data_IF_513263393794
#
_entry.id   IF_513263393794
#
_cell.length_a   1.000
_cell.length_b   1.000
_cell.length_c   1.000
_cell.angle_alpha   90.00
_cell.angle_beta   90.00
_cell.angle_gamma   90.00
#
_symmetry.space_group_name_H-M   'P 1'
#
loop_
_entity.id
_entity.type
_entity.pdbx_description
1 polymer ?
#
# COMPACT_ATOMS: atom_id res chain seq x y z
N UNK A 1 33.91 17.66 -9.16
CA UNK A 1 32.97 18.72 -10.04
C UNK A 1 31.99 18.50 -11.28
N UNK A 2 32.94 18.04 -12.24
CA UNK A 2 31.64 17.99 -13.20
C UNK A 2 30.85 16.17 -12.48
N UNK A 3 31.32 15.81 -12.28
CA UNK A 3 30.68 14.27 -11.72
C UNK A 3 29.70 14.37 -11.15
N UNK A 4 29.54 15.79 -10.26
CA UNK A 4 28.91 15.82 -9.17
C UNK A 4 27.77 16.65 -9.49
N UNK A 5 27.57 17.22 -10.82
CA UNK A 5 26.90 18.47 -11.28
C UNK A 5 26.01 16.92 -11.94
N UNK A 6 26.48 16.58 -12.47
CA UNK A 6 25.68 15.17 -13.68
C UNK A 6 25.01 14.26 -12.87
N UNK A 7 25.70 13.93 -11.56
CA UNK A 7 24.81 13.10 -10.52
C UNK A 7 23.43 13.82 -10.09
N UNK A 8 24.02 15.61 -9.71
CA UNK A 8 22.51 16.35 -9.30
C UNK A 8 21.74 16.05 -10.34
N UNK A 9 21.71 16.51 -11.59
CA UNK A 9 21.13 16.78 -12.23
C UNK A 9 19.78 15.40 -12.63
N UNK A 10 20.97 14.00 -12.63
CA UNK A 10 20.03 12.89 -13.32
C UNK A 10 19.45 12.08 -12.01
N UNK A 11 20.03 12.71 -10.66
CA UNK A 11 18.98 11.68 -9.85
C UNK A 11 17.75 12.30 -9.45
N UNK A 12 17.63 13.43 -10.46
CA UNK A 12 16.03 14.31 -10.57
C UNK A 12 15.48 13.27 -11.24
N UNK A 13 16.18 12.63 -11.92
CA UNK A 13 15.47 12.13 -13.51
C UNK A 13 14.14 11.07 -12.80
N UNK A 14 13.26 10.55 -13.67
CA UNK A 14 12.38 9.68 -13.60
C UNK A 14 13.50 8.32 -13.76
N UNK A 15 12.98 7.06 -13.28
CA UNK A 15 14.05 5.85 -12.90
C UNK A 15 14.20 5.30 -14.49
N UNK A 16 12.85 5.33 -14.55
CA UNK A 16 12.55 4.73 -16.20
C UNK A 16 13.40 5.65 -17.10
N UNK A 17 13.79 6.59 -17.35
CA UNK A 17 14.25 7.72 -17.85
C UNK A 17 15.84 7.13 -17.80
N UNK A 18 16.26 7.49 -16.41
CA UNK A 18 17.87 6.54 -16.14
C UNK A 18 18.05 5.35 -16.62
N UNK A 19 17.39 4.20 -16.67
CA UNK A 19 17.68 3.09 -17.16
C UNK A 19 17.48 2.76 -18.73
N UNK A 20 16.84 4.15 -19.53
CA UNK A 20 17.42 3.90 -20.85
C UNK A 20 18.47 5.19 -21.64
N UNK A 21 18.81 5.59 -20.47
CA UNK A 21 20.42 6.78 -20.66
C UNK A 21 21.63 5.65 -19.98
N UNK A 22 21.52 4.26 -19.54
CA UNK A 22 22.81 3.14 -19.60
C UNK A 22 22.82 2.64 -20.91
N UNK A 23 22.02 3.06 -21.87
CA UNK A 23 22.79 2.70 -23.57
C UNK A 23 23.41 3.83 -24.10
N UNK A 24 23.46 5.05 -23.57
CA UNK A 24 23.75 5.72 -24.08
C UNK A 24 25.17 6.05 -24.20
N UNK A 25 26.05 5.64 -22.89
CA UNK A 25 27.50 5.44 -22.35
C UNK A 25 27.69 4.68 -21.73
N UNK A 26 28.68 4.15 -21.55
CA UNK A 26 29.81 3.11 -20.57
C UNK A 26 29.61 4.29 -19.42
N UNK A 27 30.30 5.75 -19.13
CA UNK A 27 30.30 5.97 -17.98
C UNK A 27 28.79 6.70 -17.59
N UNK A 28 27.42 6.78 -18.31
CA UNK A 28 26.77 7.00 -17.74
C UNK A 28 25.88 5.33 -17.03
N UNK A 29 26.26 4.33 -17.73
CA UNK A 29 25.73 3.24 -16.94
C UNK A 29 26.62 2.97 -15.82
N UNK A 30 27.78 3.04 -15.54
CA UNK A 30 28.36 3.44 -14.55
C UNK A 30 28.01 4.13 -13.14
N UNK A 31 27.86 5.40 -13.58
CA UNK A 31 27.01 6.38 -13.17
C UNK A 31 25.50 5.79 -12.23
N UNK A 32 24.81 5.38 -12.99
CA UNK A 32 23.72 5.21 -12.84
C UNK A 32 23.69 3.74 -11.90
N UNK A 33 24.92 2.86 -12.06
CA UNK A 33 24.78 1.49 -12.03
C UNK A 33 25.30 1.80 -10.09
N UNK A 34 25.99 2.63 -10.06
CA UNK A 34 26.25 3.28 -8.93
C UNK A 34 25.35 3.50 -7.50
N UNK A 35 25.85 2.70 -6.45
CA UNK A 35 25.29 2.55 -4.87
C UNK A 35 25.01 3.72 -4.25
N UNK A 36 25.81 4.96 -4.37
CA UNK A 36 25.91 6.19 -3.92
C UNK A 36 24.44 7.14 -5.02
N UNK A 37 24.66 6.80 -5.90
CA UNK A 37 23.88 7.54 -7.14
C UNK A 37 22.29 6.99 -7.01
N UNK A 38 22.08 5.59 -6.86
CA UNK A 38 20.73 4.91 -6.50
C UNK A 38 20.34 5.32 -5.11
N UNK A 39 21.09 5.63 -4.55
CA UNK A 39 20.78 6.12 -2.99
C UNK A 39 20.35 7.18 -2.76
N UNK A 40 20.87 8.45 -3.81
CA UNK A 40 20.69 9.59 -3.98
C UNK A 40 18.96 9.80 -4.90
N UNK A 41 19.19 8.71 -5.63
CA UNK A 41 18.10 9.27 -6.73
C UNK A 41 16.89 8.62 -5.97
N UNK A 42 16.57 7.57 -5.08
CA UNK A 42 15.82 6.64 -4.29
C UNK A 42 15.33 8.08 -3.22
N UNK A 43 16.48 8.55 -3.08
CA UNK A 43 15.88 10.25 -1.99
C UNK A 43 15.02 11.24 -2.28
N UNK A 44 15.80 11.44 -3.78
CA UNK A 44 14.65 12.61 -4.92
C UNK A 44 13.41 11.72 -4.74
N UNK A 45 12.72 10.86 -5.40
CA UNK A 45 12.03 10.42 -5.24
C UNK A 45 10.90 9.56 -4.20
N UNK A 46 11.73 9.46 -2.92
CA UNK A 46 11.02 9.04 -1.93
C UNK A 46 9.39 9.65 -1.66
N UNK A 47 9.47 10.91 -2.13
CA UNK A 47 7.90 11.67 -1.70
C UNK A 47 7.50 11.75 -3.21
N UNK A 48 7.61 11.19 -4.03
CA UNK A 48 6.75 11.38 -5.19
C UNK A 48 6.43 9.85 -6.00
N UNK A 49 5.09 10.04 -5.84
CA UNK A 49 4.09 8.40 -5.62
C UNK A 49 4.15 8.21 -7.30
N UNK A 50 4.47 8.05 -7.67
CA UNK A 50 4.57 7.27 -9.51
C UNK A 50 3.66 7.08 -10.01
N UNK A 51 2.28 6.34 -8.84
CA UNK A 51 1.14 5.77 -9.80
C UNK A 51 0.70 4.83 -8.71
N UNK A 52 -0.45 3.25 -8.94
CA UNK A 52 -0.57 2.71 -7.91
C UNK A 52 -0.87 1.17 -8.58
N UNK A 53 -0.89 0.61 -7.86
CA UNK A 53 -0.87 -1.20 -8.50
C UNK A 53 -2.32 -1.43 -7.77
N UNK A 54 -3.18 -2.46 -8.74
CA UNK A 54 -4.55 -2.66 -8.51
C UNK A 54 -4.60 -4.05 -8.40
N UNK A 55 -5.29 -4.91 -7.73
CA UNK A 55 -5.77 -6.16 -8.20
C UNK A 55 -7.43 -6.39 -7.19
N UNK A 56 -8.18 -7.00 -7.82
CA UNK A 56 -9.28 -7.59 -6.92
C UNK A 56 -9.03 -8.84 -6.29
N UNK A 57 -9.11 -8.63 -5.03
CA UNK A 57 -8.93 -9.82 -4.03
C UNK A 57 -9.78 -11.12 -3.70
N UNK A 58 -11.18 -10.91 -4.45
CA UNK A 58 -11.86 -11.76 -3.86
C UNK A 58 -12.02 -13.19 -4.39
N UNK A 59 -11.63 -13.55 -5.49
CA UNK A 59 -11.68 -15.38 -6.03
C UNK A 59 -9.99 -14.99 -7.22
N UNK A 60 -8.94 -15.88 -7.00
CA UNK A 60 -7.86 -16.04 -7.64
C UNK A 60 -7.72 -16.39 -9.17
N UNK A 61 -6.90 -16.15 -9.77
CA UNK A 61 -6.06 -14.87 -10.47
C UNK A 61 -6.40 -14.11 -10.89
N UNK A 62 -6.97 -12.61 -10.40
CA UNK A 62 -6.75 -11.73 -10.69
C UNK A 62 -5.94 -10.69 -11.30
N UNK A 63 -4.99 -10.26 -13.00
CA UNK A 63 -4.30 -9.58 -13.25
C UNK A 63 -4.02 -8.51 -12.41
N UNK A 64 -2.83 -8.24 -11.75
CA UNK A 64 -2.35 -6.56 -11.51
C UNK A 64 -2.38 -5.62 -12.77
N UNK A 65 -2.87 -4.86 -12.06
CA UNK A 65 -3.01 -3.50 -13.29
C UNK A 65 -2.07 -2.20 -12.48
N UNK A 66 -1.23 -1.54 -13.08
CA UNK A 66 -0.50 -0.46 -12.64
C UNK A 66 -1.66 0.47 -13.28
N UNK A 67 -1.72 1.62 -12.60
CA UNK A 67 -1.74 3.10 -13.07
C UNK A 67 -1.13 4.30 -12.88
N UNK A 68 -0.71 5.27 -14.11
CA UNK A 68 0.40 5.88 -14.13
C UNK A 68 -0.39 7.26 -13.63
N UNK A 69 0.29 7.97 -12.61
CA UNK A 69 0.05 8.96 -12.49
C UNK A 69 0.35 10.80 -13.06
N UNK A 70 1.03 10.22 -13.82
CA UNK A 70 1.79 11.36 -14.67
C UNK A 70 0.81 11.97 -16.10
N UNK A 71 0.64 13.25 -15.72
CA UNK A 71 0.24 14.39 -17.17
C UNK A 71 -1.43 13.68 -17.56
N UNK A 72 -1.93 13.89 -16.37
CA UNK A 72 -3.62 13.79 -17.39
C UNK A 72 -4.20 12.75 -18.18
N UNK A 73 -3.38 11.95 -18.54
CA UNK A 73 -3.88 10.80 -19.10
C UNK A 73 -3.29 9.59 -18.69
N UNK A 74 -4.54 8.94 -17.71
CA UNK A 74 -4.29 7.41 -16.99
C UNK A 74 -4.01 6.95 -18.05
N UNK A 75 -2.81 5.70 -17.91
CA UNK A 75 -2.31 4.99 -18.37
C UNK A 75 -2.65 3.98 -17.74
N UNK A 76 -3.54 2.52 -17.90
CA UNK A 76 -3.74 1.29 -17.42
C UNK A 76 -2.61 0.39 -17.80
N UNK A 77 -1.86 -0.17 -17.23
CA UNK A 77 -0.84 -1.04 -17.59
C UNK A 77 -0.71 -2.64 -16.97
N UNK A 78 -0.94 -3.53 -17.80
CA UNK A 78 -1.24 -5.37 -16.91
C UNK A 78 -0.15 -6.11 -17.72
N UNK A 79 0.89 -5.51 -17.92
CA UNK A 79 1.90 -6.22 -18.41
C UNK A 79 3.45 -5.99 -17.39
N UNK A 80 2.78 -5.57 -16.38
CA UNK A 80 4.38 -4.61 -15.73
C UNK A 80 4.94 -5.71 -14.83
N UNK A 81 4.16 -6.74 -13.98
CA UNK A 81 4.58 -8.15 -13.50
C UNK A 81 4.99 -9.31 -14.00
N UNK A 82 5.35 -9.09 -15.91
CA UNK A 82 5.35 -10.48 -16.49
C UNK A 82 6.92 -11.06 -16.66
N UNK A 83 7.59 -10.94 -15.91
CA UNK A 83 9.17 -11.05 -15.35
C UNK A 83 9.02 -12.09 -14.39
N UNK A 84 8.00 -12.11 -13.60
CA UNK A 84 8.08 -12.89 -13.13
C UNK A 84 7.38 -14.30 -13.63
N UNK A 85 7.96 -15.36 -12.92
CA UNK A 85 7.81 -16.81 -13.04
C UNK A 85 6.02 -17.17 -13.31
N UNK A 86 5.37 -16.46 -12.38
CA UNK A 86 4.03 -17.09 -12.36
C UNK A 86 2.90 -15.70 -11.83
N UNK A 87 1.67 -16.04 -11.73
CA UNK A 87 1.21 -15.35 -11.12
C UNK A 87 1.18 -15.17 -10.43
N UNK A 88 0.95 -13.85 -9.37
CA UNK A 88 1.12 -13.58 -8.14
C UNK A 88 0.05 -12.41 -7.78
N UNK A 89 -0.06 -12.91 -6.16
CA UNK A 89 -0.73 -11.70 -5.78
C UNK A 89 -0.60 -10.29 -5.26
N UNK A 90 -0.36 -9.60 -4.80
CA UNK A 90 -0.15 -8.01 -4.19
C UNK A 90 0.14 -8.16 -2.52
N UNK A 91 1.44 -8.19 -2.12
CA UNK A 91 1.02 -7.83 -0.35
C UNK A 91 1.95 -6.13 -0.43
N UNK A 92 2.41 -5.69 -0.55
CA UNK A 92 3.25 -4.93 -0.07
C UNK A 92 4.00 -3.91 -1.22
N UNK A 93 4.00 -2.47 -0.58
CA UNK A 93 5.04 -1.86 -1.12
C UNK A 93 6.06 -1.40 -0.28
N UNK A 94 7.21 -0.50 -0.74
CA UNK A 94 8.09 -0.19 0.22
C UNK A 94 9.23 0.83 -0.99
N UNK A 95 9.33 2.23 -0.43
CA UNK A 95 10.50 2.81 -1.29
C UNK A 95 10.80 2.58 -2.41
N UNK A 96 9.66 2.16 -3.69
CA UNK A 96 9.78 1.42 -4.92
C UNK A 96 10.25 -0.18 -4.93
N UNK A 97 10.22 -0.40 -4.03
CA UNK A 97 9.98 -2.60 -4.16
C UNK A 97 8.70 -2.83 -3.82
N UNK A 98 8.13 -4.13 -4.89
CA UNK A 98 7.13 -4.50 -4.16
C UNK A 98 7.16 -5.64 -3.98
N UNK A 99 6.21 -6.09 -2.88
CA UNK A 99 6.28 -7.35 -2.29
C UNK A 99 4.69 -8.49 -3.17
N UNK A 100 5.28 -9.76 -3.25
CA UNK A 100 4.13 -10.39 -4.16
C UNK A 100 4.42 -11.65 -3.69
N UNK A 101 3.09 -12.70 -3.65
CA UNK A 101 3.19 -13.93 -3.48
C UNK A 101 2.24 -14.64 -4.55
N UNK A 102 2.93 -15.98 -4.35
CA UNK A 102 2.11 -16.88 -5.38
C UNK A 102 0.69 -16.72 -5.62
N UNK A 103 -0.07 -17.06 -6.38
CA UNK A 103 -1.45 -17.67 -6.19
C UNK A 103 -1.77 -18.83 -5.30
N UNK A 104 -2.38 -19.27 -4.74
CA UNK A 104 -3.03 -20.34 -4.39
C UNK A 104 -3.76 -21.38 -5.48
N UNK A 105 -2.83 -21.95 -6.04
CA UNK A 105 -3.10 -22.94 -6.93
C UNK A 105 -3.06 -24.36 -6.42
N UNK A 106 -4.37 -25.01 -6.33
CA UNK A 106 -5.05 -26.42 -5.93
C UNK A 106 -3.69 -27.29 -6.24
N UNK A 107 -2.57 -27.00 -6.72
CA UNK A 107 -1.20 -28.15 -6.67
C UNK A 107 0.02 -27.82 -5.93
N UNK A 108 0.19 -28.73 -4.96
CA UNK A 108 1.43 -28.66 -4.24
C UNK A 108 2.38 -28.27 -4.02
N UNK A 109 2.66 -26.75 -4.49
CA UNK A 109 3.86 -26.51 -5.03
C UNK A 109 4.05 -25.52 -3.31
N UNK A 110 5.16 -25.38 -3.01
CA UNK A 110 5.30 -24.71 -1.71
C UNK A 110 5.50 -23.05 -2.47
N UNK A 111 4.36 -22.46 -1.58
CA UNK A 111 3.99 -20.65 -1.42
C UNK A 111 5.29 -20.35 -1.77
N UNK A 112 5.38 -19.65 -2.82
CA UNK A 112 6.59 -18.18 -3.02
C UNK A 112 5.95 -16.94 -2.17
N UNK A 113 7.36 -16.19 -1.96
CA UNK A 113 7.21 -15.00 -1.85
C UNK A 113 8.41 -14.00 -2.85
N UNK A 114 7.70 -12.95 -3.34
CA UNK A 114 8.63 -12.08 -4.65
C UNK A 114 9.04 -10.97 -3.67
N UNK A 115 10.14 -10.19 -4.22
CA UNK A 115 10.31 -8.67 -3.41
C UNK A 115 11.16 -8.52 -5.19
N UNK A 116 10.67 -7.50 -5.57
CA UNK A 116 10.82 -7.21 -7.22
C UNK A 116 10.84 -5.45 -6.97
N UNK A 117 11.82 -5.27 -8.24
CA UNK A 117 11.40 -3.69 -8.90
C UNK A 117 10.91 -4.02 -10.06
N UNK A 118 9.72 -3.56 -10.14
CA UNK A 118 9.18 -3.75 -11.53
C UNK A 118 9.92 -2.97 -12.47
N UNK A 119 10.67 -2.10 -12.59
CA UNK A 119 11.33 -1.15 -13.64
C UNK A 119 12.36 -1.90 -13.71
N UNK A 120 13.48 -2.57 -13.21
CA UNK A 120 14.22 -3.25 -13.20
C UNK A 120 14.12 -4.60 -13.48
N UNK A 121 12.86 -4.60 -13.44
CA UNK A 121 12.65 -6.56 -13.98
C UNK A 121 13.63 -7.34 -13.11
N UNK A 122 13.76 -7.25 -12.41
CA UNK A 122 14.74 -7.87 -11.10
C UNK A 122 13.89 -8.10 -10.08
N UNK A 123 13.94 -9.53 -9.53
CA UNK A 123 13.23 -9.90 -7.97
C UNK A 123 14.36 -11.38 -7.59
N UNK A 124 13.84 -11.06 -6.09
CA UNK A 124 14.38 -12.64 -5.64
C UNK A 124 12.92 -13.29 -4.92
N UNK A 125 13.52 -14.79 -4.75
CA UNK A 125 12.23 -15.55 -4.07
C UNK A 125 13.21 -15.69 -3.01
N UNK A 126 11.78 -15.92 -2.51
CA UNK A 126 11.81 -16.49 -1.02
C UNK A 126 10.90 -17.44 -0.42
N UNK A 127 11.24 -18.43 0.42
CA UNK A 127 10.39 -19.09 0.61
C UNK A 127 9.39 -18.51 1.69
N UNK A 128 8.20 -19.41 1.71
CA UNK A 128 7.38 -19.42 2.83
C UNK A 128 7.86 -19.58 4.09
N UNK A 129 7.52 -18.93 5.00
CA UNK A 129 7.83 -18.75 6.76
C UNK A 129 7.22 -20.19 7.07
N UNK A 130 7.63 -21.61 7.56
CA UNK A 130 8.03 -22.23 7.87
C UNK A 130 6.68 -22.21 9.40
N UNK A 131 5.99 -23.40 9.78
CA UNK A 131 5.20 -23.27 10.85
C UNK A 131 3.77 -22.55 11.18
N UNK A 132 3.67 -22.22 10.17
CA UNK A 132 2.73 -21.27 9.80
C UNK A 132 0.97 -21.96 9.74
N UNK A 133 -0.11 -22.20 10.42
CA UNK A 133 -1.17 -22.87 9.57
C UNK A 133 -2.14 -22.04 9.29
N UNK A 134 -2.60 -20.22 9.39
CA UNK A 134 -3.35 -19.49 9.32
C UNK A 134 -2.93 -18.03 8.02
N UNK A 135 -4.28 -17.90 7.84
CA UNK A 135 -3.86 -16.25 6.69
C UNK A 135 -2.49 -15.28 7.69
N UNK A 136 -2.11 -14.76 7.05
CA UNK A 136 -0.66 -14.08 7.28
C UNK A 136 -0.78 -12.30 6.76
N UNK A 137 -0.51 -11.77 7.35
CA UNK A 137 -0.33 -10.20 6.96
C UNK A 137 1.28 -9.82 6.86
N UNK A 138 1.29 -10.12 5.91
CA UNK A 138 2.56 -9.67 5.01
C UNK A 138 3.03 -8.17 5.14
N UNK A 139 4.15 -7.48 5.78
CA UNK A 139 4.34 -6.24 5.22
C UNK A 139 5.74 -6.01 4.85
N UNK A 140 6.12 -5.12 4.14
CA UNK A 140 7.66 -5.16 3.44
C UNK A 140 8.84 -3.34 4.47
N UNK A 141 9.26 -3.67 4.44
CA UNK A 141 10.37 -2.58 5.31
C UNK A 141 11.35 -2.86 4.68
N UNK A 142 11.59 -1.72 3.01
CA UNK A 142 12.83 -1.47 2.75
C UNK A 142 13.16 0.16 2.79
N UNK A 143 14.22 0.18 3.29
CA UNK A 143 14.71 1.31 3.73
C UNK A 143 16.28 2.03 3.51
N UNK A 144 16.64 2.49 2.13
CA UNK A 144 17.66 2.32 1.24
C UNK A 144 18.78 3.45 2.24
N UNK A 145 18.37 3.76 3.13
CA UNK A 145 18.55 5.16 4.27
C UNK A 145 19.32 4.74 5.04
N UNK A 146 18.64 3.94 5.73
CA UNK A 146 19.27 2.88 7.09
C UNK A 146 20.37 2.11 7.03
N UNK A 147 21.01 1.79 6.09
CA UNK A 147 21.78 1.01 5.87
C UNK A 147 23.31 1.57 4.78
N UNK A 148 24.48 1.11 5.58
CA UNK A 148 25.26 1.67 4.61
C UNK A 148 24.95 1.39 3.05
N UNK A 149 25.64 2.21 2.43
CA UNK A 149 26.07 2.18 0.90
C UNK A 149 25.96 1.01 0.03
N UNK A 150 27.06 0.34 1.09
CA UNK A 150 27.17 -1.11 0.53
C UNK A 150 26.16 -2.17 0.29
N UNK A 151 25.23 -2.09 1.58
CA UNK A 151 24.12 -2.75 2.24
C UNK A 151 22.61 -2.16 1.79
N UNK A 152 22.73 -1.59 0.67
CA UNK A 152 21.59 -1.03 0.09
C UNK A 152 20.26 -1.80 -0.20
N UNK A 153 20.95 -3.13 -0.79
CA UNK A 153 19.64 -4.37 -1.24
C UNK A 153 19.31 -4.72 -0.06
N UNK A 154 19.22 -3.96 1.38
CA UNK A 154 18.55 -4.79 2.09
C UNK A 154 17.07 -4.43 2.67
N UNK A 155 16.69 -5.70 2.59
CA UNK A 155 15.18 -5.53 3.14
C UNK A 155 14.83 -6.51 4.50
N UNK A 156 13.76 -6.33 5.00
CA UNK A 156 12.88 -7.25 5.77
C UNK A 156 11.34 -7.37 5.05
N UNK A 157 11.11 -8.46 5.72
CA UNK A 157 9.74 -8.65 5.18
C UNK A 157 9.05 -9.16 7.04
N UNK A 158 8.13 -9.11 7.05
CA UNK A 158 8.07 -9.00 8.95
C UNK A 158 5.87 -9.58 7.96
N UNK A 159 5.85 -10.69 8.80
CA UNK A 159 4.44 -11.24 9.04
C UNK A 159 4.02 -11.76 10.11
N UNK A 160 2.36 -11.03 9.97
CA UNK A 160 1.87 -11.25 11.54
C UNK A 160 0.82 -12.33 11.56
N UNK A 161 0.87 -13.23 12.20
CA UNK A 161 -0.64 -13.93 12.34
C UNK A 161 -0.82 -14.76 14.31
N UNK A 162 -2.42 -14.83 13.82
CA UNK A 162 -3.03 -15.10 15.04
C UNK A 162 -2.60 -16.66 15.44
N UNK A 163 -2.08 -17.09 16.50
CA UNK A 163 -1.89 -18.59 16.92
C UNK A 163 -2.54 -19.15 17.98
N UNK A 164 -2.88 -18.08 18.99
CA UNK A 164 -3.85 -18.53 20.12
C UNK A 164 -5.21 -17.19 19.84
N UNK A 165 -6.10 -17.10 20.98
CA UNK A 165 -6.41 -15.92 21.31
C UNK A 165 -6.28 -15.36 22.00
N UNK A 166 -4.83 -15.52 22.66
CA UNK A 166 -3.58 -14.34 23.12
C UNK A 166 -2.77 -14.47 22.65
N UNK A 167 -1.87 -14.97 21.71
CA UNK A 167 -1.23 -15.40 20.97
C UNK A 167 -0.89 -14.76 19.65
N UNK A 168 -0.28 -13.76 19.24
CA UNK A 168 0.31 -13.32 18.23
C UNK A 168 1.71 -14.08 17.70
N UNK A 169 1.98 -14.45 16.78
CA UNK A 169 3.19 -15.06 15.87
C UNK A 169 3.70 -13.37 15.26
N UNK A 170 4.72 -13.45 15.32
CA UNK A 170 5.72 -12.31 14.20
C UNK A 170 6.69 -13.07 13.76
N UNK A 171 7.03 -12.89 12.27
CA UNK A 171 7.93 -13.68 11.89
C UNK A 171 8.61 -13.26 10.94
N UNK A 172 10.24 -12.62 11.16
CA UNK A 172 10.92 -11.61 10.37
C UNK A 172 11.76 -12.63 9.36
N UNK A 173 11.87 -11.88 7.93
CA UNK A 173 12.69 -12.62 7.30
C UNK A 173 13.90 -11.13 6.74
N UNK A 174 15.11 -11.58 7.25
CA UNK A 174 16.02 -10.57 6.56
C UNK A 174 16.66 -11.17 5.55
N UNK A 175 17.07 -9.95 4.18
CA UNK A 175 17.28 -10.25 3.25
C UNK A 175 18.92 -10.79 3.41
N UNK A 176 19.81 -9.73 4.56
CA UNK A 176 20.97 -10.00 4.91
C UNK A 176 21.54 -11.39 5.51
N UNK A 177 20.39 -11.94 6.36
CA UNK A 177 20.83 -13.37 6.65
C UNK A 177 20.42 -14.47 5.99
N UNK A 178 19.37 -13.87 4.74
CA UNK A 178 18.44 -14.87 4.36
C UNK A 178 17.82 -15.85 4.64
N UNK A 179 17.61 -15.41 6.27
CA UNK A 179 16.76 -16.48 7.35
C UNK A 179 15.61 -15.98 7.78
N UNK A 180 14.60 -16.92 7.85
CA UNK A 180 13.27 -16.05 8.90
C UNK A 180 13.80 -16.04 10.60
N UNK A 181 13.63 -15.18 11.31
CA UNK A 181 13.34 -15.24 12.53
C UNK A 181 12.12 -15.50 13.19
N UNK A 182 11.43 -15.82 14.24
CA UNK A 182 10.40 -16.28 15.00
C UNK A 182 10.49 -15.30 16.24
N UNK A 183 9.42 -14.75 16.25
CA UNK A 183 9.57 -14.03 17.32
C UNK A 183 7.79 -13.88 18.35
N UNK A 184 7.48 -14.82 19.39
CA UNK A 184 6.70 -15.34 19.53
C UNK A 184 6.09 -14.21 20.97
N UNK A 185 4.63 -13.27 20.94
CA UNK A 185 4.39 -12.01 21.42
C UNK A 185 3.13 -13.20 22.23
N UNK A 186 3.29 -12.51 23.20
CA UNK A 186 1.99 -13.00 24.22
C UNK A 186 0.96 -11.75 24.41
N UNK A 187 -0.08 -11.26 24.25
CA UNK A 187 -0.94 -10.27 23.78
C UNK A 187 -1.73 -10.42 25.63
N UNK A 188 -1.08 -9.60 26.47
CA UNK A 188 -1.45 -9.40 27.60
C UNK A 188 -3.17 -8.75 27.68
N UNK A 189 -4.13 -9.59 28.09
CA UNK A 189 -5.59 -8.70 28.44
C UNK A 189 -6.60 -9.32 27.58
N UNK A 190 -7.84 -9.15 27.84
CA UNK A 190 -8.92 -9.51 27.30
C UNK A 190 -9.75 -8.22 26.40
N UNK A 191 -8.78 -7.40 26.38
CA UNK A 191 -9.63 -6.28 25.76
C UNK A 191 -9.14 -5.34 24.47
N UNK A 192 -8.35 -5.96 23.24
CA UNK A 192 -8.20 -5.60 22.13
C UNK A 192 -7.93 -6.87 21.42
N UNK A 193 -8.94 -6.45 20.10
CA UNK A 193 -8.93 -7.11 19.02
C UNK A 193 -7.64 -6.93 18.27
N UNK A 194 -6.40 -7.20 18.33
CA UNK A 194 -5.24 -6.82 17.59
C UNK A 194 -5.10 -8.00 16.42
N UNK A 195 -5.89 -8.14 15.86
CA UNK A 195 -6.02 -9.01 14.84
C UNK A 195 -5.76 -8.45 13.72
N UNK A 196 -5.08 -7.99 12.62
CA UNK A 196 -4.37 -7.44 11.63
C UNK A 196 -5.93 -7.30 10.51
N UNK A 197 -6.40 -5.95 9.87
CA UNK A 197 -7.16 -6.33 9.04
C UNK A 197 -6.77 -5.75 7.89
N UNK A 198 -5.14 -6.31 7.50
CA UNK A 198 -4.69 -6.44 6.17
C UNK A 198 -3.69 -5.18 5.36
N UNK A 199 -4.41 -4.11 6.28
CA UNK A 199 -3.75 -2.60 5.75
C UNK A 199 -2.15 -2.62 6.72
N UNK A 200 -1.31 -2.43 5.85
CA UNK A 200 0.03 -1.71 6.53
C UNK A 200 1.31 -0.89 5.77
N UNK A 201 1.87 -0.22 6.85
CA UNK A 201 2.17 0.81 6.42
C UNK A 201 3.65 1.13 6.81
N UNK A 202 4.61 0.95 6.18
CA UNK A 202 6.30 1.52 6.12
C UNK A 202 6.35 3.04 6.28
N UNK A 203 6.78 3.51 7.78
CA UNK A 203 7.26 4.85 8.22
C UNK A 203 8.40 4.91 9.68
N UNK A 204 8.75 6.19 9.49
CA UNK A 204 10.44 6.48 10.66
C UNK A 204 10.57 5.11 11.07
N UNK A 205 10.94 4.42 10.14
CA UNK A 205 11.34 2.80 10.73
C UNK A 205 10.76 1.94 11.00
N UNK A 206 9.29 2.31 11.09
CA UNK A 206 8.42 1.01 12.28
C UNK A 206 7.41 0.33 10.91
N UNK A 207 6.93 -0.54 10.67
CA UNK A 207 5.87 -1.47 10.14
C UNK A 207 4.60 -1.18 11.25
N UNK A 208 3.43 -0.74 10.69
CA UNK A 208 2.50 -0.70 11.22
C UNK A 208 0.82 -1.26 10.83
N UNK A 209 0.48 -2.46 11.41
CA UNK A 209 -0.76 -3.02 10.70
C UNK A 209 -1.63 -2.46 11.42
N UNK A 210 -2.59 -2.01 10.81
CA UNK A 210 -3.98 -1.42 11.22
C UNK A 210 -4.46 -2.87 11.90
N UNK A 211 -5.66 -2.40 12.91
CA UNK A 211 -6.14 -4.08 13.75
C UNK A 211 -7.56 -3.75 13.65
N UNK A 212 -8.40 -5.22 13.63
CA UNK A 212 -9.81 -4.70 13.96
C UNK A 212 -10.61 -3.84 14.98
N UNK A 213 -9.35 -3.86 15.91
CA UNK A 213 -9.76 -3.25 17.29
C UNK A 213 -9.55 -1.34 17.56
N UNK A 214 -9.11 -0.66 18.16
CA UNK A 214 -8.93 0.51 18.42
C UNK A 214 -7.43 0.24 18.30
N UNK A 215 -6.51 -0.23 18.21
CA UNK A 215 -5.06 -0.27 18.41
C UNK A 215 -4.36 -0.50 16.90
N UNK A 216 -3.26 -0.13 16.70
CA UNK A 216 -2.08 -0.17 15.49
C UNK A 216 -1.25 -1.25 16.57
N UNK A 217 -1.20 -2.40 15.52
CA UNK A 217 0.27 -2.79 16.04
C UNK A 217 1.52 -2.14 15.20
N UNK A 218 2.55 -1.79 16.01
CA UNK A 218 3.58 -1.04 15.79
C UNK A 218 4.84 -2.40 15.86
N UNK A 219 5.98 -2.30 14.74
CA UNK A 219 7.41 -3.32 14.85
C UNK A 219 8.33 -2.25 14.71
N UNK A 220 9.37 -2.10 15.18
CA UNK A 220 10.71 -1.61 14.92
C UNK A 220 11.63 -2.46 14.52
N UNK A 221 11.89 -2.28 13.15
CA UNK A 221 12.77 -2.95 12.31
C UNK A 221 13.98 -3.40 12.75
N UNK A 222 14.20 -2.29 13.33
CA UNK A 222 15.86 -1.95 13.96
C UNK A 222 16.21 -2.74 15.11
N UNK A 223 15.09 -2.44 16.02
CA UNK A 223 15.52 -3.08 17.68
C UNK A 223 14.74 -4.09 17.80
N UNK A 224 13.97 -4.99 16.48
CA UNK A 224 12.81 -6.01 16.74
C UNK A 224 11.64 -6.16 17.80
N UNK A 225 11.83 -5.03 18.10
CA UNK A 225 10.51 -4.63 19.38
C UNK A 225 9.45 -4.26 18.87
N UNK A 226 7.76 -4.30 19.45
CA UNK A 226 6.88 -4.12 19.08
C UNK A 226 5.98 -3.00 20.34
N UNK A 227 5.15 -2.45 19.72
CA UNK A 227 4.21 -1.66 20.77
C UNK A 227 2.90 -1.33 20.12
N UNK A 228 1.78 -1.11 20.79
CA UNK A 228 0.41 -0.70 20.31
C UNK A 228 0.21 0.50 20.55
N UNK A 229 -0.25 1.66 19.56
CA UNK A 229 -0.29 2.44 19.49
C UNK A 229 -2.13 2.97 19.34
N UNK A 230 -2.51 3.23 20.83
CA UNK A 230 -4.29 3.71 20.68
C UNK A 230 -4.72 4.22 19.13
N UNK A 231 -5.37 4.61 19.06
CA UNK A 231 -6.15 5.47 17.43
C UNK A 231 -6.42 6.46 17.93
N UNK A 232 -6.83 7.47 17.45
CA UNK A 232 -7.38 9.00 17.92
C UNK A 232 -8.39 9.20 18.08
N UNK A 233 -9.59 8.41 17.91
CA UNK A 233 -10.84 8.18 17.73
C UNK A 233 -10.97 6.78 17.62
N UNK A 234 -12.35 6.31 18.10
CA UNK A 234 -12.95 5.09 18.14
C UNK A 234 -13.81 4.42 16.90
N UNK A 235 -13.49 3.32 16.55
CA UNK A 235 -14.05 2.56 15.55
C UNK A 235 -15.72 2.31 15.91
N UNK A 236 -16.47 3.15 15.24
CA UNK A 236 -18.21 2.40 15.49
C UNK A 236 -18.21 1.22 14.19
N UNK A 237 -19.40 0.36 15.09
CA UNK A 237 -19.49 -0.29 14.55
C UNK A 237 -20.19 -0.07 13.18
N UNK A 238 -19.94 -0.81 12.35
CA UNK A 238 -20.71 -0.06 10.59
C UNK A 238 -22.26 -0.75 10.62
N UNK A 239 -22.36 -1.36 11.69
CA UNK A 239 -23.97 -1.49 12.12
C UNK A 239 -24.64 -0.33 12.77
N UNK A 240 -23.76 0.88 13.48
CA UNK A 240 -23.80 2.43 14.03
C UNK A 240 -23.43 3.20 12.93
N UNK A 241 -23.26 3.50 11.96
CA UNK A 241 -22.86 4.56 10.76
C UNK A 241 -21.78 4.34 10.22
N UNK A 242 -21.42 5.13 9.33
CA UNK A 242 -19.85 5.13 8.53
C UNK A 242 -19.28 5.48 9.01
N UNK A 243 -18.20 4.52 8.65
CA UNK A 243 -17.18 4.54 9.85
C UNK A 243 -15.85 3.56 8.89
N UNK A 244 -14.88 4.34 8.01
CA UNK A 244 -14.05 3.79 7.35
C UNK A 244 -12.85 4.07 7.44
N UNK A 245 -12.30 2.80 7.58
CA UNK A 245 -10.62 4.00 7.86
C UNK A 245 -9.27 3.31 6.80
N UNK A 246 -8.21 4.49 6.83
CA UNK A 246 -6.84 3.74 6.66
C UNK A 246 -5.89 4.12 7.01
N UNK A 247 -4.71 3.42 7.10
CA UNK A 247 -3.36 3.90 7.66
C UNK A 247 -3.00 4.62 5.93
N UNK A 248 -1.49 5.33 6.26
CA UNK A 248 -0.92 5.73 5.60
C UNK A 248 0.16 6.29 5.57
N UNK A 249 1.02 6.99 5.12
CA UNK A 249 2.32 7.70 5.11
C UNK A 249 2.51 8.95 4.41
N UNK A 250 2.84 10.02 4.88
CA UNK A 250 2.89 11.01 4.30
C UNK A 250 4.36 11.80 5.21
N UNK A 251 5.45 11.94 3.76
CA UNK A 251 6.98 12.67 4.57
C UNK A 251 7.45 11.42 5.67
N UNK A 252 7.34 10.34 5.72
CA UNK A 252 7.91 9.51 6.45
C UNK A 252 7.21 9.45 7.57
N UNK A 253 6.01 9.61 7.74
CA UNK A 253 5.09 9.58 8.91
C UNK A 253 4.11 8.82 9.08
N UNK A 254 3.31 7.85 9.94
CA UNK A 254 2.21 7.70 9.63
C UNK A 254 1.38 8.42 10.01
N UNK A 255 0.14 8.17 9.46
CA UNK A 255 -1.45 9.30 9.75
C UNK A 255 -2.52 8.01 9.18
N UNK A 256 -3.54 8.53 9.89
CA UNK A 256 -4.35 7.89 10.25
C UNK A 256 -6.03 8.41 9.61
N UNK A 257 -6.55 8.17 8.51
CA UNK A 257 -7.62 8.28 7.68
C UNK A 257 -8.75 7.70 8.09
N UNK A 258 -9.53 9.09 8.42
CA UNK A 258 -11.27 8.01 8.93
C UNK A 258 -12.55 8.64 8.10
N UNK A 259 -13.21 8.34 7.18
CA UNK A 259 -14.42 9.08 5.94
C UNK A 259 -15.55 8.49 7.43
N UNK A 260 -16.08 9.05 7.83
CA UNK A 260 -17.55 9.62 8.83
C UNK A 260 -18.62 10.55 7.99
N UNK A 261 -19.46 10.26 9.04
CA UNK A 261 -20.32 11.14 8.44
C UNK A 261 -19.77 12.69 9.08
N UNK A 262 -18.99 13.36 9.97
CA UNK A 262 -18.51 14.56 9.92
C UNK A 262 -17.57 14.77 9.00
N UNK A 263 -17.26 14.23 7.84
CA UNK A 263 -16.47 14.33 6.98
C UNK A 263 -15.00 13.06 6.90
N UNK A 264 -13.98 13.96 6.05
CA UNK A 264 -12.52 13.22 5.93
C UNK A 264 -12.08 13.83 7.02
N UNK A 265 -10.82 12.43 7.73
CA UNK A 265 -10.46 13.28 8.93
C UNK A 265 -9.07 12.42 8.53
N UNK A 266 -7.91 13.57 8.43
CA UNK A 266 -6.54 12.99 8.67
C UNK A 266 -5.47 13.36 9.63
N UNK A 267 -5.38 12.11 10.96
CA UNK A 267 -5.07 12.41 11.96
C UNK A 267 -2.94 12.16 11.35
N UNK A 268 -2.02 12.88 11.58
CA UNK A 268 -0.82 12.75 11.81
C UNK A 268 -0.26 12.13 13.32
N UNK A 269 0.49 11.28 13.50
CA UNK A 269 1.33 11.02 14.24
C UNK A 269 2.60 11.57 14.59
N UNK A 270 2.82 12.50 15.60
CA UNK A 270 3.36 13.52 15.62
C UNK A 270 4.74 13.19 16.44
N UNK A 271 4.24 12.41 17.64
CA UNK A 271 4.82 11.73 18.38
C UNK A 271 4.41 10.27 19.13
N UNK A 272 4.95 9.03 19.49
CA UNK A 272 4.47 8.65 19.79
C UNK A 272 3.61 8.56 21.21
N UNK A 273 2.52 8.27 21.92
CA UNK A 273 1.16 8.33 21.12
C UNK A 273 0.50 9.29 20.67
N UNK A 274 1.09 10.30 20.47
CA UNK A 274 0.44 12.07 20.59
C UNK A 274 -0.18 11.84 18.74
N UNK A 275 -1.38 11.66 18.80
CA UNK A 275 -1.93 12.24 17.25
C UNK A 275 -2.46 13.47 17.36
N UNK A 276 -2.35 14.54 15.87
CA UNK A 276 -2.85 15.62 15.51
C UNK A 276 -3.93 15.59 14.30
N UNK A 277 -5.05 16.52 14.70
CA UNK A 277 -5.98 16.72 13.17
C UNK A 277 -5.28 17.37 12.46
N UNK A 278 -4.98 16.64 11.05
CA UNK A 278 -4.33 18.02 9.97
C UNK A 278 -5.26 18.21 9.18
N UNK A 279 -6.56 17.73 8.91
CA UNK A 279 -7.40 18.02 7.94
C UNK A 279 -8.34 17.51 9.23
N UNK A 280 -10.14 18.43 8.62
CA UNK A 280 -11.13 17.75 8.88
C UNK A 280 -12.11 18.53 7.62
N UNK A 281 -12.64 17.68 6.34
CA UNK A 281 -13.07 18.41 5.47
C UNK A 281 -14.62 17.57 5.35
N UNK A 282 -15.69 18.30 5.37
CA UNK A 282 -16.92 17.22 5.25
C UNK A 282 -17.53 17.02 3.96
N UNK A 283 -18.03 15.92 3.70
CA UNK A 283 -18.04 15.51 2.60
C UNK A 283 -19.20 16.25 1.60
N UNK A 284 -20.16 17.40 2.03
CA UNK A 284 -20.77 18.39 1.67
C UNK A 284 -19.58 19.37 1.02
N UNK A 285 -18.83 19.80 1.36
CA UNK A 285 -17.27 20.42 0.87
C UNK A 285 -16.71 19.87 0.05
N UNK A 286 -16.58 18.91 0.28
CA UNK A 286 -15.77 18.36 -1.09
C UNK A 286 -16.68 18.27 -2.16
N UNK A 287 -17.88 17.57 -2.52
CA UNK A 287 -18.40 17.33 -3.21
C UNK A 287 -19.16 18.64 -3.70
N UNK A 288 -19.32 19.69 -3.20
CA UNK A 288 -19.07 21.05 -3.67
C UNK A 288 -18.23 21.55 -4.41
N UNK A 289 -16.67 21.57 -3.81
CA UNK A 289 -15.47 21.53 -4.67
C UNK A 289 -15.66 20.92 -5.63
N UNK A 290 -16.08 19.16 -5.99
CA UNK A 290 -15.33 18.42 -7.01
C UNK A 290 -17.32 18.53 -7.77
N UNK A 291 -17.44 18.46 -8.14
CA UNK A 291 -18.53 17.99 -8.96
C UNK A 291 -18.80 16.53 -9.66
N UNK A 292 -17.97 16.25 -9.94
CA UNK A 292 -17.70 14.59 -10.13
C UNK A 292 -17.62 13.42 -9.15
N UNK A 293 -17.86 14.22 -8.14
CA UNK A 293 -17.40 13.40 -6.62
C UNK A 293 -19.01 13.27 -6.34
N UNK A 294 -20.01 12.15 -6.57
CA UNK A 294 -21.31 12.53 -6.58
C UNK A 294 -21.50 11.72 -5.43
N UNK A 295 -21.00 12.31 -4.07
CA UNK A 295 -21.05 11.20 -2.65
C UNK A 295 -22.73 11.61 -2.71
N UNK A 296 -23.33 12.27 -2.49
CA UNK A 296 -24.83 12.52 -2.36
C UNK A 296 -25.80 11.19 -2.90
N UNK A 297 -25.41 11.38 -4.15
CA UNK A 297 -25.67 10.02 -4.81
C UNK A 297 -25.56 8.52 -4.86
N UNK A 298 -24.24 8.31 -3.85
CA UNK A 298 -23.66 7.49 -3.73
C UNK A 298 -24.29 6.76 -2.12
N UNK A 299 -24.33 7.65 -1.68
CA UNK A 299 -25.05 7.84 -0.12
C UNK A 299 -26.48 7.10 -0.16
N UNK A 300 -27.57 7.99 -0.85
CA UNK A 300 -29.25 7.55 -1.38
C UNK A 300 -28.96 6.56 -2.15
N UNK A 301 -28.05 5.65 -3.56
CA UNK A 301 -27.95 4.56 -3.60
C UNK A 301 -27.84 3.50 -2.63
N UNK A 302 -27.02 3.55 -1.52
CA UNK A 302 -26.63 2.62 -0.98
C UNK A 302 -27.57 2.45 0.39
N UNK A 303 -28.43 3.29 0.45
CA UNK A 303 -30.05 2.45 1.71
C UNK A 303 -30.99 1.98 0.70
N UNK A 304 -30.57 1.56 -0.85
CA UNK A 304 -31.27 0.85 -1.55
C UNK A 304 -30.85 -0.45 -1.59
N UNK A 305 -29.86 -1.16 -0.89
CA UNK A 305 -29.49 -2.24 -0.74
C UNK A 305 -29.87 -2.97 0.29
N UNK A 306 -30.35 -4.36 -0.28
CA UNK A 306 -31.26 -5.01 0.87
C UNK A 306 -29.60 -5.59 1.58
N UNK A 307 -29.77 -5.53 3.16
CA UNK A 307 -29.01 -5.97 3.65
C UNK A 307 -28.41 -7.46 4.58
N UNK A 308 -29.16 -8.39 3.77
CA UNK A 308 -28.45 -9.80 3.29
C UNK A 308 -27.70 -9.96 1.96
N UNK A 309 -26.83 -8.58 1.69
CA UNK A 309 -26.14 -8.54 0.40
C UNK A 309 -24.33 -8.48 1.50
N UNK A 310 -23.41 -9.12 1.38
CA UNK A 310 -22.33 -8.62 1.59
C UNK A 310 -21.66 -7.84 0.73
N UNK A 311 -21.70 -6.72 0.33
CA UNK A 311 -21.43 -5.91 -0.25
C UNK A 311 -20.10 -4.83 0.44
N UNK A 312 -19.05 -4.60 -0.36
CA UNK A 312 -18.21 -3.78 0.05
C UNK A 312 -18.83 -2.54 0.32
N UNK A 313 -18.16 -1.54 1.19
CA UNK A 313 -19.12 -0.31 1.11
C UNK A 313 -18.93 0.74 0.42
N UNK A 314 -20.07 1.49 0.23
CA UNK A 314 -20.14 2.65 -0.76
C UNK A 314 -19.14 3.60 -0.86
N UNK A 315 -18.83 3.87 0.37
CA UNK A 315 -17.09 4.89 -0.06
C UNK A 315 -16.32 4.06 0.99
N UNK A 316 -14.80 3.76 0.53
CA UNK A 316 -13.77 3.35 1.53
C UNK A 316 -12.47 4.09 0.38
N UNK A 317 -11.65 4.60 1.57
CA UNK A 317 -10.46 4.91 1.67
C UNK A 317 -9.34 3.92 1.44
N UNK A 318 -8.84 3.66 0.17
CA UNK A 318 -8.02 2.43 -0.08
C UNK A 318 -6.28 2.83 0.62
N UNK A 319 -5.82 3.57 -0.12
CA UNK A 319 -4.73 4.36 0.33
C UNK A 319 -4.38 5.65 0.37
N UNK A 320 -3.84 5.72 1.32
CA UNK A 320 -3.09 7.84 1.70
C UNK A 320 -1.77 7.50 1.55
N UNK A 321 -1.18 8.06 0.60
CA UNK A 321 -0.13 8.84 0.67
C UNK A 321 0.64 10.04 0.11
N UNK A 322 1.37 10.54 0.64
CA UNK A 322 2.10 11.65 0.19
C UNK A 322 1.15 12.78 0.43
N UNK A 323 0.10 12.82 1.09
CA UNK A 323 -1.10 14.19 0.87
C UNK A 323 -2.24 13.52 -0.01
N UNK A 324 -1.83 13.15 -0.50
CA UNK A 324 -3.26 12.21 -1.48
C UNK A 324 -4.06 10.86 -0.78
N UNK A 325 -5.26 10.53 -0.69
CA UNK A 325 -6.24 9.62 -0.62
C UNK A 325 -6.57 9.38 -1.87
N UNK A 326 -6.20 7.92 -2.25
CA UNK A 326 -7.25 7.25 -2.99
C UNK A 326 -8.26 6.57 -2.57
N UNK A 327 -10.08 7.09 -2.93
CA UNK A 327 -11.03 7.08 -2.39
C UNK A 327 -11.87 5.60 -3.49
N UNK A 328 -12.12 5.34 -2.92
CA UNK A 328 -13.72 3.93 -4.12
C UNK A 328 -14.59 4.46 -3.48
N UNK A 329 -15.61 4.94 -4.64
CA UNK A 329 -16.79 5.59 -4.28
C UNK A 329 -17.73 4.80 -5.26
N UNK A 330 -19.22 4.42 -4.54
CA UNK A 330 -20.03 3.36 -5.30
C UNK A 330 -21.23 4.52 -5.80
N UNK A 331 -21.30 4.51 -6.92
CA UNK A 331 -22.34 5.99 -7.33
C UNK A 331 -23.34 5.30 -7.49
N UNK A 332 -23.95 4.06 -8.34
CA UNK A 332 -25.01 3.83 -8.75
C UNK A 332 -25.79 2.63 -8.83
N UNK A 333 -26.57 2.04 -8.65
CA UNK A 333 -27.23 1.04 -8.81
C UNK A 333 -28.21 0.69 -9.50
N UNK A 334 -28.27 -0.01 -10.68
CA UNK A 334 -29.22 0.23 -11.37
C UNK A 334 -29.98 -2.14 -11.64
N UNK A 335 -31.24 -1.74 -11.21
CA UNK A 335 -31.73 -3.13 -11.38
C UNK A 335 -32.43 -3.01 -12.53
N UNK A 336 -31.64 -3.60 -13.35
CA UNK A 336 -32.34 -4.44 -14.45
C UNK A 336 -32.44 -5.82 -14.87
N UNK A 337 -33.17 -6.41 -15.09
CA UNK A 337 -32.95 -8.16 -15.81
C UNK A 337 -32.84 -8.60 -14.30
N UNK A 338 -33.27 -8.34 -13.06
CA UNK A 338 -32.23 -9.30 -12.22
C UNK A 338 -31.18 -9.17 -11.45
N UNK A 339 -30.52 -8.60 -12.45
CA UNK A 339 -29.25 -7.90 -12.31
C UNK A 339 -28.75 -6.46 -11.33
N UNK A 340 -28.03 -6.45 -10.36
CA UNK A 340 -27.33 -5.08 -9.65
C UNK A 340 -26.45 -4.68 -10.41
N UNK A 341 -27.07 -3.78 -11.59
CA UNK A 341 -25.67 -2.96 -11.59
C UNK A 341 -24.90 -1.91 -11.12
N UNK A 342 -24.02 -1.99 -10.92
CA UNK A 342 -22.68 -1.01 -10.01
C UNK A 342 -21.82 -0.06 -10.15
N UNK A 343 -22.24 0.97 -10.67
CA UNK A 343 -21.07 1.88 -11.13
C UNK A 343 -20.23 2.15 -10.01
N UNK A 344 -18.78 1.79 -9.68
CA UNK A 344 -17.86 2.11 -9.18
C UNK A 344 -16.83 2.67 -9.47
N UNK A 345 -16.50 4.01 -8.72
CA UNK A 345 -15.65 4.53 -9.37
C UNK A 345 -14.12 5.03 -8.71
N UNK A 346 -13.08 4.95 -8.69
CA UNK A 346 -11.54 5.38 -8.27
C UNK A 346 -11.30 7.00 -8.22
N UNK A 347 -11.17 7.60 -7.25
CA UNK A 347 -10.95 8.89 -6.72
C UNK A 347 -9.62 8.89 -6.56
N UNK A 348 -8.98 10.20 -6.80
CA UNK A 348 -7.59 10.57 -5.90
C UNK A 348 -7.77 11.55 -5.45
N UNK A 349 -8.05 12.06 -3.83
CA UNK A 349 -7.75 13.60 -3.67
C UNK A 349 -6.72 14.03 -2.86
N UNK A 350 -6.45 14.94 -2.96
CA UNK A 350 -5.07 16.09 -2.89
C UNK A 350 -5.69 16.74 -1.69
N UNK A 351 -5.53 16.31 -0.28
CA UNK A 351 -6.17 17.61 0.90
C UNK A 351 -5.12 18.90 1.09
N UNK A 352 -4.02 19.14 0.22
CA UNK A 352 -3.63 20.54 0.51
C UNK A 352 -4.30 20.98 -0.61
N UNK A 353 -4.58 20.91 -2.36
CA UNK A 353 -5.26 21.33 -3.17
C UNK A 353 -6.48 21.54 -3.08
N UNK A 354 -6.94 20.51 -2.44
CA UNK A 354 -8.65 20.52 -2.28
C UNK A 354 -8.89 19.88 -3.30
N UNK A 355 -8.67 19.30 -4.48
CA UNK A 355 -9.33 18.71 -5.69
C UNK A 355 -9.09 16.99 -6.03
N UNK A 356 -10.07 16.93 -6.86
CA UNK A 356 -10.55 15.30 -6.92
C UNK A 356 -10.50 15.19 -8.37
N UNK A 357 -9.57 14.06 -8.29
CA UNK A 357 -9.77 13.39 -9.71
C UNK A 357 -10.08 12.01 -10.08
N UNK A 358 -10.95 11.81 -10.99
CA UNK A 358 -11.50 10.93 -11.08
C UNK A 358 -10.58 9.63 -12.12
N UNK A 359 -10.29 8.79 -11.19
CA UNK A 359 -9.11 7.67 -12.44
C UNK A 359 -9.69 7.48 -13.34
N UNK A 360 -10.73 6.49 -12.96
CA UNK A 360 -11.30 5.24 -13.46
C UNK A 360 -12.51 4.49 -12.94
N UNK A 361 -13.45 3.80 -13.40
CA UNK A 361 -14.54 3.27 -13.24
C UNK A 361 -13.94 1.74 -12.87
N UNK A 362 -14.05 0.61 -12.04
CA UNK A 362 -14.19 -0.61 -11.67
C UNK A 362 -14.23 -1.33 -12.66
N UNK A 363 -15.37 -1.00 -13.55
CA UNK A 363 -15.30 -2.09 -15.39
C UNK A 363 -14.23 -2.21 -15.87
N UNK A 364 -13.15 -1.12 -16.30
CA UNK A 364 -11.95 -0.64 -16.67
C UNK A 364 -10.80 -1.92 -16.13
N UNK A 365 -10.95 -2.46 -14.39
CA UNK A 365 -10.23 -3.50 -13.95
C UNK A 365 -10.90 -4.77 -14.02
N UNK A 366 -11.57 -4.92 -14.48
CA UNK A 366 -12.29 -6.21 -15.04
C UNK A 366 -12.65 -7.21 -13.64
N UNK A 367 -12.75 -6.10 -12.64
CA UNK A 367 -13.32 -6.67 -11.20
C UNK A 367 -14.79 -6.60 -11.41
N UNK A 368 -15.63 -7.40 -10.73
CA UNK A 368 -16.37 -7.84 -10.55
C UNK A 368 -17.19 -7.25 -9.05
N UNK A 369 -16.74 -7.17 -8.68
CA UNK A 369 -16.96 -7.72 -6.54
C UNK A 369 -16.41 -6.55 -6.15
N UNK A 370 -15.52 -5.92 -6.75
CA UNK A 370 -14.72 -4.44 -5.92
C UNK A 370 -14.22 -4.77 -4.69
N UNK A 371 -13.53 -5.77 -4.05
CA UNK A 371 -12.73 -6.28 -3.18
C UNK A 371 -11.36 -5.25 -3.74
N UNK A 372 -11.00 -4.65 -3.52
CA UNK A 372 -9.80 -3.93 -4.78
C UNK A 372 -8.36 -3.73 -3.56
N UNK A 373 -7.22 -4.26 -3.30
CA UNK A 373 -5.99 -3.96 -3.23
C UNK A 373 -5.96 -3.21 -3.93
N UNK A 374 -5.20 -2.00 -3.61
CA UNK A 374 -4.37 -0.67 -4.03
C UNK A 374 -3.12 -0.91 -3.46
N UNK A 375 -1.95 -0.36 -4.06
CA UNK A 375 -0.49 -0.03 -3.30
C UNK A 375 0.14 0.95 -4.03
N UNK A 376 0.20 2.03 -3.18
CA UNK A 376 1.19 3.06 -4.06
C UNK A 376 2.72 2.91 -3.92
N UNK A 377 3.18 3.60 -5.67
CA UNK A 377 4.50 2.79 -5.86
C UNK A 377 4.80 4.02 -6.52
N UNK A 378 6.23 4.57 -5.74
CA UNK A 378 7.36 5.33 -6.53
C UNK A 378 8.64 4.80 -7.49
N UNK A 379 8.54 4.36 -8.73
CA UNK A 379 9.48 4.33 -9.66
C UNK A 379 10.89 4.73 -9.33
N UNK A 380 11.48 3.90 -8.28
CA UNK A 380 12.83 4.21 -7.78
C UNK A 380 13.76 3.05 -8.78
N UNK A 381 15.62 3.86 -8.12
CA UNK A 381 16.78 2.06 -8.82
C UNK A 381 16.64 1.70 -7.33
N UNK A 382 15.42 1.61 -6.90
CA UNK A 382 16.36 0.52 -5.81
C UNK A 382 16.88 -0.61 -6.15
N UNK A 383 17.90 -1.04 -5.37
CA UNK A 383 18.51 -2.51 -5.31
C UNK A 383 17.80 -3.65 -5.08
N UNK A 384 17.87 -4.53 -5.83
CA UNK A 384 17.87 -6.02 -4.83
C UNK A 384 19.26 -6.67 -4.98
N UNK A 385 19.47 -7.35 -4.13
CA UNK A 385 20.77 -8.14 -4.25
C UNK A 385 20.68 -9.36 -5.50
N UNK A 386 21.66 -9.61 -6.08
CA UNK A 386 21.57 -10.97 -7.31
C UNK A 386 21.47 -12.08 -5.76
N UNK A 387 20.63 -12.94 -6.59
CA UNK A 387 20.54 -13.96 -5.96
C UNK A 387 21.58 -14.96 -5.55
#
# INVERSE_FOLDING_TARGET
MEKDTISEVLSRLPAKSLLRFESVSKGWRDLISNNSFRRLQCHRVKTVTSGFFFQDTWDVPYPVKYFSVKNDQAILQDTVLDFLPEMVELIASSNGLLCCKSCDDSNARDKLIYVCNPIKKEYVQIEWPKGTVLHQDFALAFDPFCYPVDELSNFKLACVCKETLLTILLQVYSSKTKEWSKLELRVCGDNYNCVPDGQVVFASGMLYWMTYGDVILAFDVVTEEFCFVGLPVERIYRSQGLCEVCIGESNDRLHFIVISEAGFQVWLMDSEPKWVLKHLISLSEMEEGNPHFLYNDAKRAARLVPDDFVIPTWIEPLVYKDGTLLVKLRCNYSYQNEELEVCTKIYLYNFETRTMLELFSIDKLGSQLGFLRALPYSMSLAPLGSA
#
